data_IF_911231248540
#
_entry.id   IF_911231248540
#
_cell.length_a   1.000
_cell.length_b   1.000
_cell.length_c   1.000
_cell.angle_alpha   90.00
_cell.angle_beta   90.00
_cell.angle_gamma   90.00
#
_symmetry.space_group_name_H-M   'P 1'
#
loop_
_entity.id
_entity.type
_entity.pdbx_description
1 polymer ?
#
# COMPACT_ATOMS: atom_id res chain seq x y z
N UNK A 1 34.25 -11.80 12.48
CA UNK A 1 33.08 -11.49 13.46
C UNK A 1 32.12 -10.35 12.76
N UNK A 2 32.99 -9.22 12.04
CA UNK A 2 32.40 -8.31 11.46
C UNK A 2 31.01 -8.31 10.69
N UNK A 3 31.39 -9.44 9.18
CA UNK A 3 30.69 -10.10 8.30
C UNK A 3 29.29 -10.56 9.13
N UNK A 4 29.27 -11.50 10.19
CA UNK A 4 27.98 -11.70 10.62
C UNK A 4 27.04 -10.98 11.21
N UNK A 5 27.84 -9.68 12.01
CA UNK A 5 27.12 -8.82 12.41
C UNK A 5 26.01 -7.85 11.27
N UNK A 6 27.16 -7.59 10.66
CA UNK A 6 26.52 -7.22 9.29
C UNK A 6 24.78 -7.96 9.02
N UNK A 7 25.30 -9.30 8.48
CA UNK A 7 24.29 -10.11 7.99
C UNK A 7 22.69 -10.21 9.02
N UNK A 8 22.98 -10.07 10.06
CA UNK A 8 21.91 -9.61 10.85
C UNK A 8 21.12 -8.35 11.19
N UNK A 9 22.07 -7.35 10.98
CA UNK A 9 21.43 -5.99 10.76
C UNK A 9 20.65 -6.02 9.59
N UNK A 10 21.08 -6.48 8.26
CA UNK A 10 20.02 -6.32 6.71
C UNK A 10 19.21 -6.85 7.04
N UNK A 11 19.05 -8.33 7.83
CA UNK A 11 18.23 -9.00 8.34
C UNK A 11 16.81 -8.70 8.93
N UNK A 12 17.20 -7.62 9.68
CA UNK A 12 16.30 -6.60 10.87
C UNK A 12 15.60 -5.49 9.88
N UNK A 13 16.51 -4.75 8.88
CA UNK A 13 16.40 -4.08 8.08
C UNK A 13 15.03 -4.69 7.60
N UNK A 14 15.28 -5.81 6.87
CA UNK A 14 14.32 -6.19 5.52
C UNK A 14 13.02 -6.71 6.62
N UNK A 15 12.88 -7.09 7.62
CA UNK A 15 11.75 -7.56 8.68
C UNK A 15 11.04 -6.42 8.63
N UNK A 16 11.99 -5.21 8.70
CA UNK A 16 11.28 -4.01 9.15
C UNK A 16 10.40 -3.34 8.04
N UNK A 17 11.10 -3.28 7.11
CA UNK A 17 10.98 -2.57 5.83
C UNK A 17 9.74 -3.30 4.94
N UNK A 18 9.54 -4.97 5.45
CA UNK A 18 8.87 -6.36 4.52
C UNK A 18 7.26 -5.68 5.79
N UNK A 19 7.29 -5.37 6.99
CA UNK A 19 6.18 -5.09 7.82
C UNK A 19 5.62 -3.77 7.54
N UNK A 20 6.35 -3.01 7.46
CA UNK A 20 6.38 -1.38 6.44
C UNK A 20 5.24 -1.35 5.54
N UNK A 21 5.41 -2.29 4.36
CA UNK A 21 4.65 -2.24 3.17
C UNK A 21 3.66 -3.05 3.40
N UNK A 22 3.58 -3.81 4.25
CA UNK A 22 2.17 -4.68 4.28
C UNK A 22 1.43 -3.66 5.14
N UNK A 23 1.96 -3.02 6.46
CA UNK A 23 0.89 -2.17 7.10
C UNK A 23 0.72 -0.99 6.48
N UNK A 24 1.18 -0.24 6.06
CA UNK A 24 1.16 0.73 5.07
C UNK A 24 0.18 0.46 3.23
N UNK A 25 0.38 -0.69 3.09
CA UNK A 25 -0.65 -1.24 1.96
C UNK A 25 -1.84 -1.43 2.60
N UNK A 26 -2.30 -2.01 3.41
CA UNK A 26 -3.57 -2.25 4.10
C UNK A 26 -3.82 -1.12 4.64
N UNK A 27 -3.58 0.10 5.64
CA UNK A 27 -4.14 1.17 5.36
C UNK A 27 -4.41 2.08 4.46
N UNK A 28 -3.46 2.17 3.15
CA UNK A 28 -3.59 3.18 2.01
C UNK A 28 -4.89 2.34 1.56
N UNK A 29 -4.87 0.81 1.45
CA UNK A 29 -6.11 0.53 0.44
C UNK A 29 -7.45 0.48 0.96
N UNK A 30 -7.52 0.44 2.46
CA UNK A 30 -8.79 1.08 3.35
C UNK A 30 -8.79 2.25 3.01
N UNK A 31 -8.11 3.31 3.23
CA UNK A 31 -8.46 4.79 2.97
C UNK A 31 -8.84 5.13 1.73
N UNK A 32 -8.51 4.61 0.07
CA UNK A 32 -8.56 4.58 -0.79
C UNK A 32 -10.36 3.93 -0.95
N UNK A 33 -10.48 3.13 -0.82
CA UNK A 33 -11.97 1.90 -1.03
C UNK A 33 -12.48 3.24 -0.16
N UNK A 34 -12.54 3.44 1.00
CA UNK A 34 -13.26 4.64 1.38
C UNK A 34 -13.69 6.00 1.11
N UNK A 35 -12.34 6.38 0.29
CA UNK A 35 -12.74 7.30 -0.56
C UNK A 35 -13.58 7.28 -1.73
N UNK A 36 -13.42 6.54 -2.54
CA UNK A 36 -13.60 5.63 -3.65
C UNK A 36 -15.72 5.62 -3.11
N UNK A 37 -15.46 4.89 -2.37
CA UNK A 37 -17.15 4.76 -1.55
C UNK A 37 -17.83 6.55 -1.48
N UNK A 38 -17.13 7.28 -0.65
CA UNK A 38 -17.74 8.77 -0.57
C UNK A 38 -17.50 9.30 -1.66
N UNK A 39 -16.68 9.43 -2.85
CA UNK A 39 -17.22 9.90 -4.00
C UNK A 39 -18.21 9.45 -4.98
N UNK A 40 -18.61 8.17 -4.09
CA UNK A 40 -19.64 7.32 -5.22
C UNK A 40 -21.37 7.76 -4.56
N UNK A 41 -21.08 7.99 -2.92
CA UNK A 41 -22.31 8.55 -2.43
C UNK A 41 -22.21 10.09 -2.53
N UNK A 42 -21.50 10.78 -2.91
CA UNK A 42 -21.93 11.94 -3.09
C UNK A 42 -21.52 12.37 -4.27
N UNK A 43 -23.07 12.94 -4.64
CA UNK A 43 -23.81 13.39 -5.90
C UNK A 43 -22.81 14.71 -6.15
N UNK A 44 -22.29 15.48 -5.08
CA UNK A 44 -21.42 16.68 -5.32
C UNK A 44 -20.46 15.99 -6.69
N UNK A 45 -20.10 14.93 -6.56
CA UNK A 45 -18.81 14.89 -6.89
C UNK A 45 -19.64 13.36 -8.45
N UNK A 46 -20.35 13.22 -8.73
CA UNK A 46 -20.54 13.08 -9.98
C UNK A 46 -20.64 14.36 -10.99
N UNK A 47 -19.18 14.54 -11.46
CA UNK A 47 -18.53 15.34 -12.59
C UNK A 47 -17.56 14.57 -13.10
N UNK A 48 -17.31 15.11 -14.01
CA UNK A 48 -15.94 14.54 -14.96
C UNK A 48 -14.47 14.20 -13.76
N UNK A 49 -14.30 15.01 -12.96
CA UNK A 49 -13.17 15.64 -12.14
C UNK A 49 -13.45 14.30 -10.92
N UNK A 50 -15.06 13.68 -10.54
CA UNK A 50 -14.93 12.97 -9.51
C UNK A 50 -14.77 11.29 -10.20
N UNK A 51 -15.34 11.24 -11.62
CA UNK A 51 -14.64 10.06 -12.01
C UNK A 51 -13.37 9.91 -12.31
N UNK A 52 -12.35 10.66 -12.63
CA UNK A 52 -10.80 10.89 -13.12
C UNK A 52 -10.49 10.40 -11.53
N UNK A 53 -10.73 10.88 -10.36
CA UNK A 53 -10.36 10.65 -9.25
C UNK A 53 -10.92 9.21 -8.70
N UNK A 54 -11.65 8.70 -8.93
CA UNK A 54 -12.20 7.31 -8.47
C UNK A 54 -11.19 6.22 -9.36
N UNK A 55 -11.03 6.40 -10.62
CA UNK A 55 -9.84 5.35 -11.56
C UNK A 55 -8.52 5.82 -10.83
N UNK A 56 -7.92 7.15 -10.45
CA UNK A 56 -6.69 7.16 -10.08
C UNK A 56 -6.54 6.39 -8.70
N UNK A 57 -7.74 6.31 -7.47
CA UNK A 57 -7.72 5.95 -5.90
C UNK A 57 -7.98 4.26 -6.52
N UNK A 58 -8.57 3.93 -7.89
CA UNK A 58 -8.37 2.48 -7.64
C UNK A 58 -7.52 2.07 -8.61
N UNK A 59 -6.50 2.50 -9.23
CA UNK A 59 -5.08 2.53 -9.11
C UNK A 59 -4.47 2.23 -8.09
N UNK A 60 -3.94 3.29 -7.77
CA UNK A 60 -3.34 3.17 -6.14
C UNK A 60 -4.33 2.05 -5.26
N UNK A 61 -4.71 1.57 -5.24
CA UNK A 61 -5.64 0.51 -4.53
C UNK A 61 -5.12 -1.03 -4.91
N UNK A 62 -4.83 -1.08 -6.02
CA UNK A 62 -4.19 -2.17 -6.70
C UNK A 62 -2.46 -1.93 -6.93
N UNK A 63 -2.08 -0.91 -6.94
CA UNK A 63 -0.59 -0.69 -6.36
C UNK A 63 -0.59 -1.37 -4.71
N UNK A 64 -0.96 -0.59 -4.55
CA UNK A 64 -1.11 -0.99 -2.23
C UNK A 64 -1.31 -2.36 -2.27
N UNK A 65 -2.21 -3.30 -3.23
CA UNK A 65 -2.85 -4.74 -3.26
C UNK A 65 -1.42 -5.62 -3.51
N UNK A 66 -1.23 -5.04 -4.67
CA UNK A 66 0.49 -5.78 -4.97
C UNK A 66 1.55 -5.90 -3.63
N UNK A 67 1.69 -4.63 -3.36
CA UNK A 67 2.90 -4.46 -2.47
C UNK A 67 2.38 -4.74 -1.56
N UNK A 68 1.30 -4.57 -0.57
CA UNK A 68 1.12 -5.67 0.76
C UNK A 68 0.73 -7.60 0.03
N UNK A 69 0.51 -7.91 -0.85
CA UNK A 69 0.53 -9.20 -0.79
C UNK A 69 1.71 -9.85 -1.98
N UNK A 70 2.48 -9.10 -2.45
CA UNK A 70 3.63 -9.79 -3.47
C UNK A 70 5.29 -9.37 -2.58
N UNK A 71 4.86 -7.56 -2.65
CA UNK A 71 6.28 -6.92 -2.14
C UNK A 71 6.97 -7.29 -0.83
N UNK A 72 5.34 -7.07 0.40
CA UNK A 72 5.98 -7.07 1.75
C UNK A 72 6.42 -8.83 2.39
N UNK A 73 5.51 -9.98 1.53
CA UNK A 73 6.03 -11.12 1.45
C UNK A 73 7.35 -11.56 0.87
N UNK A 74 7.81 -10.95 -0.10
CA UNK A 74 9.16 -11.32 -1.15
C UNK A 74 9.89 -10.28 -0.24
N UNK A 75 10.15 -9.62 0.67
CA UNK A 75 11.03 -9.00 1.41
C UNK A 75 11.30 -9.30 2.87
N UNK A 76 10.34 -10.61 3.19
CA UNK A 76 10.29 -11.28 4.45
C UNK A 76 10.76 -12.55 4.28
N UNK A 77 11.06 -12.85 2.86
CA UNK A 77 11.91 -14.61 2.74
C UNK A 77 13.17 -14.16 1.80
#
# INVERSE_FOLDING_TARGET
>A
MASLDKLSDLREIDIVAGTIMIVVGAAGSLINITVIVLIIKSTQFHNSFGYICVSQLLADTFELLINAFWTGPSTLL
#
